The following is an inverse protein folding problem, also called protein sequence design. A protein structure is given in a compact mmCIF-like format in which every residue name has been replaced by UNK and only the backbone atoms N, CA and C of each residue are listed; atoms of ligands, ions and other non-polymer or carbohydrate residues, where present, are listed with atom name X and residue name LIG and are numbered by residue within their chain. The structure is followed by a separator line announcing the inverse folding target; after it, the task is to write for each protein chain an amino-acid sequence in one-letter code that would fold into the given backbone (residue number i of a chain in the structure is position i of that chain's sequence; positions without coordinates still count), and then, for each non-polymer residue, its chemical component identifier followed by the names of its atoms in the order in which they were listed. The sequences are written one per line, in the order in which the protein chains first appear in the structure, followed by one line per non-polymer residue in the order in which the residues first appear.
data_IF_332110442770
#
_entry.id   IF_332110442770
#
_cell.length_a   1.000
_cell.length_b   1.000
_cell.length_c   1.000
_cell.angle_alpha   90.00
_cell.angle_beta   90.00
_cell.angle_gamma   90.00
#
_symmetry.space_group_name_H-M   'P 1'
#
loop_
_entity.id
_entity.type
_entity.pdbx_description
1 polymer ?
#
# COMPACT_ATOMS: atom_id res chain seq x y z
N UNK A 1 -52.50 -63.47 32.01
CA UNK A 1 -50.88 -64.22 32.24
C UNK A 1 -50.24 -62.99 31.24
N UNK A 2 -49.16 -62.99 32.13
CA UNK A 2 -47.92 -62.69 31.69
C UNK A 2 -47.25 -61.38 30.56
N UNK A 3 -46.80 -60.38 31.19
CA UNK A 3 -45.82 -59.51 30.98
C UNK A 3 -44.52 -60.39 30.28
N UNK A 4 -43.90 -60.08 29.67
CA UNK A 4 -42.16 -59.25 29.72
C UNK A 4 -42.23 -58.19 29.49
N UNK A 5 -41.26 -57.18 29.91
CA UNK A 5 -39.53 -56.71 30.15
C UNK A 5 -39.51 -55.91 29.17
N UNK A 6 -39.44 -54.89 29.11
CA UNK A 6 -38.01 -53.60 29.23
C UNK A 6 -37.29 -54.19 28.18
N UNK A 7 -37.17 -52.61 27.64
CA UNK A 7 -35.54 -52.56 26.77
C UNK A 7 -35.77 -51.05 27.03
N UNK A 8 -34.49 -50.36 28.38
CA UNK A 8 -34.50 -49.45 28.62
C UNK A 8 -33.35 -48.41 27.06
N UNK A 9 -33.55 -47.46 26.50
CA UNK A 9 -32.80 -46.57 25.76
C UNK A 9 -32.71 -45.29 25.93
N UNK A 10 -31.38 -44.93 26.57
CA UNK A 10 -31.25 -43.71 26.78
C UNK A 10 -31.23 -42.78 25.78
N UNK A 11 -31.51 -41.59 25.92
CA UNK A 11 -31.81 -40.47 25.45
C UNK A 11 -30.18 -40.16 25.10
N UNK A 12 -29.48 -40.00 23.73
CA UNK A 12 -28.71 -39.34 23.49
C UNK A 12 -28.28 -38.42 23.53
N UNK A 13 -27.16 -37.64 23.81
CA UNK A 13 -27.07 -35.82 24.23
C UNK A 13 -27.26 -34.91 22.66
N UNK A 14 -27.99 -34.45 23.23
CA UNK A 14 -27.55 -32.97 22.46
C UNK A 14 -26.24 -32.36 21.86
N UNK A 15 -25.93 -32.31 20.58
CA UNK A 15 -24.71 -32.29 20.21
C UNK A 15 -24.57 -29.93 20.35
N UNK A 16 -23.55 -30.49 20.86
CA UNK A 16 -23.12 -28.72 21.17
C UNK A 16 -22.82 -28.39 19.75
N UNK A 17 -22.80 -27.20 20.07
CA UNK A 17 -22.55 -26.12 18.51
C UNK A 17 -21.28 -25.78 18.74
N UNK A 18 -20.26 -26.11 17.70
CA UNK A 18 -18.97 -25.53 17.93
C UNK A 18 -18.82 -24.10 18.73
N UNK A 19 -18.36 -24.02 20.22
CA UNK A 19 -18.63 -22.74 20.50
C UNK A 19 -16.59 -21.63 19.79
N UNK A 20 -17.82 -20.39 19.37
CA UNK A 20 -16.57 -19.41 18.77
C UNK A 20 -15.70 -19.29 19.66
N UNK A 21 -14.26 -19.69 19.70
CA UNK A 21 -12.95 -19.09 20.10
C UNK A 21 -13.03 -17.82 19.23
N UNK A 22 -13.27 -16.64 20.71
CA UNK A 22 -12.97 -15.41 20.08
C UNK A 22 -11.61 -15.04 20.51
N UNK A 23 -10.52 -16.07 21.10
CA UNK A 23 -9.19 -16.14 21.31
C UNK A 23 -7.89 -16.72 19.94
N UNK A 24 -8.79 -16.69 18.65
CA UNK A 24 -7.84 -17.21 18.10
C UNK A 24 -6.54 -16.17 17.32
N UNK A 25 -5.71 -16.00 17.85
CA UNK A 25 -4.40 -15.39 17.60
C UNK A 25 -4.83 -14.58 16.53
N UNK A 26 -4.69 -13.21 15.90
CA UNK A 26 -4.52 -12.67 14.84
C UNK A 26 -3.23 -13.85 14.19
N UNK A 27 -3.51 -13.88 12.51
CA UNK A 27 -2.33 -14.83 11.81
C UNK A 27 -1.36 -13.77 12.16
N UNK A 28 0.35 -14.13 12.63
CA UNK A 28 1.48 -12.71 12.46
C UNK A 28 1.53 -12.54 10.78
N UNK A 29 1.78 -10.90 11.16
CA UNK A 29 1.99 -10.48 9.81
C UNK A 29 2.43 -11.00 8.58
N UNK A 30 3.73 -11.79 9.21
CA UNK A 30 4.64 -12.04 8.15
C UNK A 30 3.85 -13.22 7.55
N UNK A 31 2.49 -13.77 7.91
CA UNK A 31 1.86 -14.83 6.71
C UNK A 31 1.37 -13.56 5.41
N UNK A 32 1.65 -12.58 5.17
CA UNK A 32 1.38 -11.87 4.54
C UNK A 32 2.67 -11.60 3.11
N UNK A 33 4.03 -12.25 3.58
CA UNK A 33 4.99 -12.35 3.23
C UNK A 33 4.91 -13.46 2.06
N UNK A 34 4.07 -14.46 1.78
CA UNK A 34 4.20 -15.65 1.52
C UNK A 34 4.02 -15.54 0.14
N UNK A 35 3.29 -14.56 -0.92
CA UNK A 35 3.35 -14.47 -2.11
C UNK A 35 4.38 -13.39 -3.19
N UNK A 36 5.20 -12.71 -1.99
CA UNK A 36 6.06 -12.33 -2.94
C UNK A 36 7.00 -13.67 -3.87
N UNK A 37 7.06 -12.85 -4.79
CA UNK A 37 7.63 -13.43 -5.92
C UNK A 37 9.28 -13.74 -5.35
N UNK A 38 10.12 -15.05 -4.63
CA UNK A 38 11.14 -14.83 -4.12
C UNK A 38 12.35 -14.62 -4.94
N UNK A 39 12.23 -14.11 -6.40
CA UNK A 39 13.27 -14.08 -7.27
C UNK A 39 13.66 -12.44 -7.17
N UNK A 40 14.61 -11.93 -6.17
CA UNK A 40 15.25 -10.88 -6.34
C UNK A 40 15.11 -10.06 -5.43
N UNK A 41 16.61 -10.18 -4.66
CA UNK A 41 16.06 -8.80 -3.18
C UNK A 41 15.70 -7.39 -4.03
N UNK A 42 15.51 -7.47 -5.29
CA UNK A 42 15.43 -5.93 -6.20
C UNK A 42 14.19 -5.41 -5.73
N UNK A 43 13.63 -4.57 -5.69
CA UNK A 43 12.01 -4.21 -5.11
C UNK A 43 11.42 -4.32 -4.02
N UNK A 44 11.95 -5.23 -3.32
CA UNK A 44 11.78 -5.62 -1.88
C UNK A 44 11.36 -4.83 -0.82
N UNK A 45 12.39 -3.44 -0.94
CA UNK A 45 12.61 -2.61 0.07
C UNK A 45 11.45 -1.69 0.44
N UNK A 46 10.72 -0.98 -0.87
CA UNK A 46 9.48 -0.13 -0.69
C UNK A 46 8.67 -0.79 -1.05
N UNK A 47 8.30 -2.39 -1.39
CA UNK A 47 7.27 -3.32 -1.84
C UNK A 47 6.09 -2.53 -1.02
N UNK A 48 5.88 -2.61 0.28
CA UNK A 48 4.62 -2.18 1.10
C UNK A 48 3.98 -1.11 0.81
N UNK A 49 5.16 -0.44 0.84
CA UNK A 49 4.64 1.82 0.62
C UNK A 49 4.18 1.61 -0.87
N UNK A 50 5.08 0.93 -2.07
CA UNK A 50 4.31 0.90 -3.32
C UNK A 50 3.05 0.07 -3.11
N UNK A 51 3.09 -1.27 -3.02
CA UNK A 51 1.89 -1.78 -2.77
C UNK A 51 0.39 -0.95 -2.50
N UNK A 52 0.46 -0.04 -1.66
CA UNK A 52 -0.43 0.73 -0.63
C UNK A 52 -0.99 1.78 -2.04
N UNK A 53 0.10 2.57 -3.04
CA UNK A 53 -0.10 3.37 -3.34
C UNK A 53 -0.52 2.42 -5.00
N UNK A 54 -0.33 1.15 -5.16
CA UNK A 54 -0.79 0.44 -6.11
C UNK A 54 -2.34 0.11 -5.86
N UNK A 55 -2.69 0.19 -4.61
CA UNK A 55 -4.16 -0.32 -4.25
C UNK A 55 -5.15 0.65 -4.85
N UNK A 56 -4.59 2.40 -4.45
CA UNK A 56 -5.04 3.11 -4.64
C UNK A 56 -5.36 3.07 -5.89
N UNK A 57 -4.41 2.97 -6.58
CA UNK A 57 -4.51 2.97 -8.54
C UNK A 57 -5.56 2.19 -9.29
N UNK A 58 -5.46 1.21 -9.00
CA UNK A 58 -6.50 -0.09 -9.22
C UNK A 58 -7.87 -0.11 -8.78
N UNK A 59 -7.84 0.67 -7.28
CA UNK A 59 -9.12 0.80 -6.90
C UNK A 59 -9.78 2.07 -7.11
N UNK A 60 -9.29 3.14 -7.89
CA UNK A 60 -9.59 4.56 -7.72
C UNK A 60 -8.75 5.21 -9.07
N UNK A 61 -7.92 4.62 -9.67
CA UNK A 61 -7.32 4.91 -10.40
C UNK A 61 -7.67 6.60 -11.50
N UNK A 62 -8.62 6.11 -11.68
CA UNK A 62 -9.43 7.08 -13.02
C UNK A 62 -10.05 8.35 -12.40
N UNK A 63 -10.40 8.50 -10.96
CA UNK A 63 -11.68 8.90 -9.98
C UNK A 63 -10.44 10.04 -9.99
N UNK A 64 -11.16 11.21 -9.86
CA UNK A 64 -10.84 12.50 -10.10
C UNK A 64 -10.98 12.81 -8.37
N UNK A 65 -9.54 13.05 -8.24
CA UNK A 65 -8.88 13.39 -6.63
C UNK A 65 -9.23 15.18 -6.38
N UNK A 66 -8.67 15.57 -7.05
CA UNK A 66 -8.37 17.36 -6.88
C UNK A 66 -8.05 18.15 -8.38
N UNK A 67 -9.16 18.93 -8.50
CA UNK A 67 -9.08 20.21 -9.18
C UNK A 67 -7.31 20.82 -9.04
N UNK A 68 -6.66 21.13 -10.36
CA UNK A 68 -5.31 22.23 -10.31
C UNK A 68 -5.26 23.11 -11.63
N UNK A 69 -5.38 24.62 -10.52
CA UNK A 69 -5.50 25.44 -11.58
C UNK A 69 -4.35 25.38 -12.34
N UNK A 70 -4.50 25.56 -14.01
CA UNK A 70 -3.40 25.95 -14.87
C UNK A 70 -2.87 27.09 -15.09
N UNK A 71 -2.36 27.75 -15.68
CA UNK A 71 -1.57 28.77 -16.10
C UNK A 71 -2.55 30.00 -16.63
N UNK A 72 -3.65 29.32 -17.19
CA UNK A 72 -4.74 30.34 -17.73
C UNK A 72 -5.78 30.54 -16.95
N UNK A 73 -5.73 29.77 -15.54
CA UNK A 73 -6.96 29.98 -14.91
C UNK A 73 -7.75 29.29 -14.77
N UNK A 74 -7.57 28.11 -16.15
CA UNK A 74 -8.56 26.81 -15.98
C UNK A 74 -8.80 25.76 -14.91
N UNK A 75 -9.56 24.85 -14.30
CA UNK A 75 -9.89 24.20 -13.45
C UNK A 75 -9.68 22.82 -14.32
N UNK A 76 -8.56 22.46 -13.91
CA UNK A 76 -8.08 21.09 -14.81
C UNK A 76 -8.47 19.73 -13.48
N UNK A 77 -9.43 19.15 -13.78
CA UNK A 77 -9.48 17.52 -12.76
C UNK A 77 -8.48 17.03 -13.39
N UNK A 78 -7.54 16.24 -11.73
CA UNK A 78 -6.80 15.33 -11.51
C UNK A 78 -7.02 13.97 -11.26
N UNK A 79 -6.97 12.83 -12.27
CA UNK A 79 -6.93 11.50 -11.46
C UNK A 79 -6.08 11.35 -10.37
N UNK A 80 -6.48 9.90 -9.63
CA UNK A 80 -5.71 9.50 -8.91
C UNK A 80 -4.33 8.81 -9.54
N UNK A 81 -4.51 8.24 -10.58
CA UNK A 81 -2.96 7.92 -11.45
C UNK A 81 -2.30 9.23 -12.37
N UNK A 82 -2.80 10.32 -12.73
CA UNK A 82 -2.33 11.41 -13.08
C UNK A 82 -1.36 11.92 -11.73
N UNK A 83 -2.07 12.31 -10.79
CA UNK A 83 -1.76 12.55 -9.36
C UNK A 83 -0.08 12.05 -9.13
N UNK A 84 -0.10 10.43 -8.98
CA UNK A 84 0.73 9.95 -8.61
C UNK A 84 2.11 9.47 -9.89
N UNK A 85 1.73 9.67 -10.79
CA UNK A 85 2.48 9.81 -12.03
C UNK A 85 3.28 11.36 -12.41
N UNK A 86 2.84 12.32 -12.12
CA UNK A 86 3.05 13.80 -11.91
C UNK A 86 4.02 14.15 -10.75
N UNK A 87 3.90 13.17 -9.38
CA UNK A 87 4.83 13.61 -8.28
C UNK A 87 5.61 12.50 -8.24
N UNK A 88 5.27 11.72 -8.98
CA UNK A 88 6.91 10.74 -8.99
C UNK A 88 7.69 11.10 -10.28
N UNK A 89 7.18 11.69 -11.26
CA UNK A 89 8.50 12.40 -11.94
C UNK A 89 8.90 14.07 -11.90
N UNK A 90 8.10 14.86 -10.97
CA UNK A 90 8.53 15.55 -10.44
C UNK A 90 10.03 15.48 -9.38
N UNK A 91 10.08 14.14 -8.46
CA UNK A 91 10.89 14.15 -7.75
C UNK A 91 11.48 12.76 -8.60
N UNK A 92 11.88 12.40 -9.81
CA UNK A 92 12.82 12.27 -10.57
C UNK A 92 12.46 10.60 -10.18
N UNK A 93 11.62 9.97 -9.36
CA UNK A 93 11.61 8.40 -8.63
C UNK A 93 10.27 7.72 -9.32
N UNK A 94 10.40 6.78 -9.04
CA UNK A 94 10.34 5.58 -9.89
C UNK A 94 9.79 3.90 -8.60
N UNK A 95 8.99 3.67 -9.07
CA UNK A 95 8.59 2.55 -8.20
C UNK A 95 10.17 1.39 -8.46
N UNK A 96 10.57 0.44 -7.35
CA UNK A 96 11.23 -0.23 -7.37
C UNK A 96 11.12 -1.51 -7.44
N UNK A 97 9.99 -1.85 -7.32
CA UNK A 97 8.92 -3.34 -7.68
C UNK A 97 8.90 -2.99 -9.45
N UNK A 98 9.61 -4.18 -10.04
CA UNK A 98 9.20 -3.99 -11.50
C UNK A 98 7.75 -4.41 -11.83
N UNK A 99 7.06 -5.04 -11.12
CA UNK A 99 5.55 -5.75 -11.54
C UNK A 99 4.53 -3.95 -11.98
N UNK A 100 5.12 -3.58 -10.11
CA UNK A 100 4.77 -2.63 -9.52
C UNK A 100 4.67 -1.32 -10.78
N UNK A 101 5.78 -1.09 -11.36
CA UNK A 101 6.36 -0.34 -12.25
C UNK A 101 5.46 -0.32 -13.65
N UNK A 102 5.66 -1.71 -13.86
CA UNK A 102 4.61 -2.31 -15.05
C UNK A 102 3.35 -1.46 -14.98
N UNK A 103 2.43 -1.82 -13.79
CA UNK A 103 0.92 -1.64 -13.60
C UNK A 103 1.00 0.18 -13.83
N UNK A 104 1.77 0.74 -13.38
CA UNK A 104 1.96 2.29 -13.40
C UNK A 104 1.71 2.91 -14.63
N UNK A 105 2.62 2.20 -15.54
CA UNK A 105 3.19 2.66 -16.89
C UNK A 105 2.09 2.13 -17.95
N UNK A 106 1.26 1.15 -17.60
CA UNK A 106 0.13 0.64 -18.11
C UNK A 106 -1.45 2.07 -17.22
N UNK A 107 -1.15 1.38 -15.89
CA UNK A 107 -2.31 2.82 -16.21
C UNK A 107 -1.92 4.18 -16.49
N UNK A 108 -0.93 4.40 -16.67
CA UNK A 108 -0.39 5.98 -17.03
C UNK A 108 -1.04 6.06 -18.68
N UNK A 109 -0.78 4.98 -18.97
CA UNK A 109 -1.03 5.03 -21.10
C UNK A 109 -2.34 4.64 -21.29
N UNK A 110 -3.36 4.51 -20.38
CA UNK A 110 -4.15 4.08 -20.48
C UNK A 110 -5.57 5.46 -19.95
N UNK A 111 -5.60 5.81 -18.98
CA UNK A 111 -6.05 6.85 -17.91
C UNK A 111 -7.18 7.99 -18.95
N UNK A 112 -6.34 7.68 -20.47
CA UNK A 112 -7.05 9.07 -21.41
C UNK A 112 -8.28 8.11 -21.75
N UNK A 113 -8.11 6.80 -22.74
CA UNK A 113 -9.26 5.79 -23.06
C UNK A 113 -10.39 6.15 -22.90
N UNK A 114 -11.38 5.74 -23.70
CA UNK A 114 -12.66 6.26 -23.75
C UNK A 114 -13.38 4.94 -22.55
N UNK A 115 -13.90 5.30 -21.47
CA UNK A 115 -14.39 4.07 -20.41
C UNK A 115 -13.26 3.36 -19.49
N UNK A 116 -12.25 3.70 -19.30
CA UNK A 116 -11.14 2.87 -18.41
C UNK A 116 -11.63 2.96 -17.50
N UNK A 117 -11.45 2.10 -16.42
CA UNK A 117 -11.76 1.75 -15.24
C UNK A 117 -10.30 1.09 -15.15
N UNK A 118 -10.18 1.79 -14.28
CA UNK A 118 -8.42 0.70 -13.71
C UNK A 118 -8.34 -1.38 -12.80
N UNK A 119 -9.46 -0.70 -12.20
CA UNK A 119 -10.41 -2.24 -11.70
C UNK A 119 -10.17 -3.29 -12.72
N UNK A 120 -11.25 -2.95 -13.36
CA UNK A 120 -11.45 -3.72 -14.60
C UNK A 120 -10.60 -4.31 -15.45
N UNK A 121 -9.32 -3.15 -15.73
CA UNK A 121 -8.55 -3.28 -16.73
C UNK A 121 -7.69 -4.64 -16.26
N UNK A 122 -7.08 -4.39 -15.10
CA UNK A 122 -5.80 -4.83 -14.04
C UNK A 122 -6.49 -6.27 -13.67
N UNK A 123 -7.88 -6.87 -13.89
CA UNK A 123 -8.75 -7.82 -13.14
C UNK A 123 -8.52 -8.92 -14.68
N UNK A 124 -8.63 -8.04 -16.27
CA UNK A 124 -9.28 -8.77 -16.64
C UNK A 124 -7.34 -8.80 -17.47
N UNK A 125 -6.35 -8.31 -17.35
CA UNK A 125 -5.18 -8.06 -17.79
C UNK A 125 -4.30 -9.28 -18.32
N UNK A 126 -4.13 -9.20 -19.17
CA UNK A 126 -3.25 -10.76 -19.86
C UNK A 126 -2.22 -11.71 -19.29
N UNK A 127 -0.98 -10.29 -18.48
CA UNK A 127 -0.13 -10.97 -17.27
C UNK A 127 -1.20 -11.93 -16.34
N UNK A 128 -0.76 -12.83 -15.93
CA UNK A 128 -1.49 -13.49 -14.80
C UNK A 128 -0.82 -12.78 -12.96
N UNK A 129 1.12 -12.39 -13.36
CA UNK A 129 1.44 -11.87 -12.14
C UNK A 129 0.47 -10.96 -12.00
N UNK A 130 -0.01 -9.52 -12.50
CA UNK A 130 -0.55 -8.46 -12.91
C UNK A 130 -1.70 -8.87 -12.27
N UNK A 131 -3.13 -9.78 -12.93
CA UNK A 131 -4.10 -9.73 -12.56
C UNK A 131 -4.56 -10.65 -11.28
N UNK A 132 -3.79 -11.23 -11.02
CA UNK A 132 -3.17 -12.18 -9.11
C UNK A 132 -3.37 -10.72 -8.09
N UNK A 133 -2.08 -9.83 -8.28
CA UNK A 133 -2.12 -8.71 -7.37
C UNK A 133 -2.50 -8.23 -7.42
N UNK A 134 -3.75 -7.95 -8.62
CA UNK A 134 -4.92 -6.95 -8.49
C UNK A 134 -5.97 -7.26 -7.88
N UNK A 135 -6.19 -8.75 -7.83
CA UNK A 135 -6.92 -9.19 -7.19
C UNK A 135 -6.52 -9.17 -5.52
N UNK A 136 -5.56 -9.34 -5.19
CA UNK A 136 -5.50 -9.75 -3.64
C UNK A 136 -5.64 -7.72 -3.11
N UNK A 137 -4.82 -6.75 -4.27
CA UNK A 137 -5.86 -5.43 -3.85
C UNK A 137 -6.63 -5.22 -3.82
N UNK A 138 -7.83 -5.44 -4.31
CA UNK A 138 -9.07 -5.43 -4.98
C UNK A 138 -9.98 -5.65 -3.16
N UNK A 139 -9.35 -7.22 -3.37
CA UNK A 139 -9.87 -8.38 -1.74
C UNK A 139 -10.24 -8.00 -0.38
N UNK A 140 -8.60 -6.86 -0.20
CA UNK A 140 -8.67 -6.36 1.32
C UNK A 140 -9.71 -4.93 1.02
N UNK A 141 -10.54 -4.44 0.02
CA UNK A 141 -11.95 -3.89 0.50
C UNK A 141 -12.78 -4.49 1.02
N UNK A 142 -13.46 -5.99 0.40
CA UNK A 142 -14.29 -6.76 1.33
C UNK A 142 -14.28 -7.10 2.75
N UNK A 143 -12.87 -6.99 3.07
CA UNK A 143 -12.72 -8.00 4.85
C UNK A 143 -13.32 -6.45 5.60
N UNK A 144 -12.40 -5.29 5.28
CA UNK A 144 -12.86 -4.12 6.23
C UNK A 144 -14.21 -3.36 5.75
N UNK A 145 -15.16 -3.51 5.14
CA UNK A 145 -16.21 -3.24 5.05
C UNK A 145 -17.23 -4.20 5.24
N UNK A 146 -16.94 -5.11 6.04
CA UNK A 146 -18.36 -6.09 6.33
C UNK A 146 -18.27 -6.38 7.97
N UNK A 147 -16.69 -6.08 8.59
CA UNK A 147 -16.64 -5.60 9.78
C UNK A 147 -17.41 -4.48 10.65
N UNK A 148 -16.91 -3.08 10.03
CA UNK A 148 -17.49 -1.60 10.23
C UNK A 148 -18.93 -1.18 9.51
N UNK A 149 -19.27 -1.55 8.85
CA UNK A 149 -20.60 -1.31 8.03
C UNK A 149 -21.83 -1.16 9.24
N UNK A 150 -21.80 -1.62 10.25
CA UNK A 150 -23.04 -1.79 10.90
C UNK A 150 -23.58 -0.98 11.65
N UNK A 151 -22.16 0.27 12.57
CA UNK A 151 -22.71 0.97 13.29
C UNK A 151 -22.23 2.28 13.16
N UNK A 152 -21.45 2.97 12.02
CA UNK A 152 -21.37 4.39 11.89
C UNK A 152 -21.47 4.64 10.49
N UNK A 153 -22.09 6.00 9.88
CA UNK A 153 -21.46 6.59 8.35
C UNK A 153 -20.46 6.46 8.14
N UNK A 154 -19.40 5.68 7.64
CA UNK A 154 -17.99 5.45 7.84
C UNK A 154 -17.74 6.06 6.07
N UNK A 155 -17.19 6.95 6.17
CA UNK A 155 -16.38 8.28 4.63
C UNK A 155 -15.80 6.89 4.47
N UNK A 156 -15.96 6.97 2.72
CA UNK A 156 -15.15 5.73 2.39
C UNK A 156 -14.14 6.37 1.89
N UNK A 157 -13.03 5.47 1.57
CA UNK A 157 -11.57 5.88 0.62
C UNK A 157 -12.11 6.67 -0.40
N UNK A 158 -12.72 6.92 -1.44
CA UNK A 158 -13.42 7.22 -2.39
C UNK A 158 -13.75 8.91 -2.41
N UNK A 159 -13.97 9.13 -0.85
CA UNK A 159 -14.09 10.28 -0.39
C UNK A 159 -13.20 11.34 -0.17
N UNK A 160 -12.08 10.63 0.22
CA UNK A 160 -10.99 10.97 1.21
C UNK A 160 -9.84 11.09 -0.23
N UNK A 161 -9.69 10.63 -0.98
CA UNK A 161 -8.51 10.37 -2.01
C UNK A 161 -7.76 11.41 -2.08
N UNK A 162 -8.46 12.48 -1.60
CA UNK A 162 -7.48 13.98 -1.66
C UNK A 162 -6.32 14.17 -0.45
N UNK A 163 -7.13 13.60 0.54
CA UNK A 163 -6.29 13.17 2.06
C UNK A 163 -5.01 11.90 1.59
N UNK A 164 -5.98 10.76 1.31
CA UNK A 164 -5.21 9.39 1.57
C UNK A 164 -4.01 8.98 0.80
N UNK A 165 -4.11 9.76 -1.00
CA UNK A 165 -3.00 9.36 -1.79
C UNK A 165 -2.04 10.30 -1.98
N UNK A 166 -2.11 11.86 -1.09
CA UNK A 166 -0.65 12.35 -0.84
C UNK A 166 -0.06 12.41 0.18
N UNK A 167 -0.65 11.44 1.33
CA UNK A 167 0.08 10.79 2.84
C UNK A 167 0.14 9.35 1.91
N UNK A 168 0.73 8.46 1.37
CA UNK A 168 0.87 7.45 0.42
C UNK A 168 1.98 7.60 -0.19
N UNK A 169 1.89 8.64 -0.89
CA UNK A 169 3.27 9.16 -1.64
C UNK A 169 4.13 9.91 -0.61
N UNK A 170 3.93 10.96 0.84
CA UNK A 170 5.11 11.43 1.36
C UNK A 170 5.38 10.18 2.20
N UNK A 171 4.83 9.26 2.38
CA UNK A 171 5.51 8.13 2.81
C UNK A 171 6.25 7.41 2.54
N UNK A 172 5.90 7.07 1.11
CA UNK A 172 6.98 6.35 0.19
C UNK A 172 8.23 6.94 0.15
N UNK A 173 8.13 8.49 -0.29
CA UNK A 173 9.13 9.22 -0.44
C UNK A 173 9.73 9.23 1.15
N UNK A 174 9.73 9.47 1.99
CA UNK A 174 9.92 9.71 3.36
C UNK A 174 10.84 7.80 3.67
N UNK A 175 10.06 6.71 3.52
CA UNK A 175 10.83 5.70 3.32
C UNK A 175 12.49 5.92 2.69
N UNK A 176 12.07 6.12 1.50
CA UNK A 176 13.62 6.27 0.27
C UNK A 176 14.45 6.89 0.96
N UNK A 177 13.87 8.34 1.59
CA UNK A 177 14.80 9.17 2.32
C UNK A 177 15.64 8.59 3.29
N UNK A 178 14.88 8.17 4.14
CA UNK A 178 15.22 7.08 5.52
C UNK A 178 16.28 6.17 5.13
N UNK A 179 16.02 5.49 4.25
CA UNK A 179 16.96 4.17 3.38
C UNK A 179 18.31 5.05 3.29
N UNK A 180 18.62 5.98 2.24
CA UNK A 180 19.54 7.42 1.74
C UNK A 180 20.52 7.12 2.76
N UNK A 181 19.66 7.46 4.15
CA UNK A 181 20.23 8.23 4.49
C UNK A 181 21.06 7.21 6.14
N UNK A 182 20.42 6.15 6.10
CA UNK A 182 21.13 5.03 6.56
C UNK A 182 22.80 4.50 5.55
N UNK A 183 22.28 4.59 4.11
CA UNK A 183 23.37 4.11 3.72
C UNK A 183 24.32 5.23 3.41
N UNK A 184 24.26 6.36 3.67
CA UNK A 184 25.00 7.30 4.14
C UNK A 184 26.24 7.37 5.20
N UNK A 185 25.49 6.85 6.06
CA UNK A 185 25.90 6.51 7.71
C UNK A 185 26.88 5.13 7.36
N UNK A 186 26.15 4.28 6.54
CA UNK A 186 27.02 3.05 6.28
C UNK A 186 28.32 3.57 5.75
N UNK A 187 28.23 4.34 4.65
CA UNK A 187 29.41 4.74 3.76
C UNK A 187 30.53 5.55 4.80
N UNK A 188 30.04 5.93 5.50
CA UNK A 188 31.03 6.89 6.74
C UNK A 188 31.65 6.47 7.65
N UNK A 189 31.03 4.93 7.53
CA UNK A 189 31.90 3.73 8.27
C UNK A 189 33.11 2.97 7.66
N UNK A 190 33.35 3.17 6.44
CA UNK A 190 34.38 2.45 5.66
C UNK A 190 35.55 3.76 5.62
N UNK A 191 36.41 2.85 5.91
CA UNK A 191 37.48 2.80 6.05
C UNK A 191 38.20 4.20 5.20
N UNK A 192 37.94 3.67 4.02
CA UNK A 192 38.15 4.17 2.26
C UNK A 192 37.72 5.85 2.48
N UNK A 193 36.64 5.87 2.89
CA UNK A 193 36.17 7.20 2.87
C UNK A 193 36.31 8.05 4.04
N UNK A 194 36.42 6.80 5.09
CA UNK A 194 36.79 7.99 6.96
C UNK A 194 37.90 8.86 6.57
N UNK A 195 39.14 7.97 5.66
CA UNK A 195 40.41 8.62 5.86
C UNK A 195 40.33 9.80 4.58
N UNK A 196 39.26 10.02 4.05
CA UNK A 196 39.50 11.23 3.03
C UNK A 196 38.37 12.36 3.36
N UNK A 197 38.86 13.20 3.78
CA UNK A 197 38.27 14.70 4.79
C UNK A 197 37.30 15.14 3.60
N UNK A 198 37.82 15.05 2.26
CA UNK A 198 37.10 15.47 1.22
C UNK A 198 35.62 15.52 0.73
N UNK A 199 35.92 13.75 0.61
CA UNK A 199 34.82 12.76 0.53
C UNK A 199 33.69 12.71 2.01
N UNK A 200 34.51 12.37 3.05
CA UNK A 200 33.56 12.84 4.31
C UNK A 200 32.62 14.18 4.48
N UNK A 201 33.44 15.27 4.11
CA UNK A 201 32.67 16.48 4.47
C UNK A 201 31.62 16.22 3.31
N UNK A 202 31.62 15.87 1.35
CA UNK A 202 30.73 16.60 1.11
C UNK A 202 29.46 15.20 0.92
N UNK A 203 29.66 13.96 1.77
CA UNK A 203 28.30 12.99 2.81
C UNK A 203 27.74 13.65 3.75
N UNK A 204 28.51 14.48 4.74
CA UNK A 204 27.95 14.97 5.67
C UNK A 204 27.14 15.66 4.96
N UNK A 205 27.88 17.00 4.40
CA UNK A 205 26.98 17.82 3.92
C UNK A 205 25.59 17.35 3.31
N UNK A 206 25.75 16.31 2.43
CA UNK A 206 24.59 15.99 1.73
C UNK A 206 23.76 15.61 2.63
N UNK A 207 24.20 14.66 3.93
CA UNK A 207 23.50 13.88 4.83
C UNK A 207 22.20 14.90 6.18
N UNK A 208 23.50 16.15 5.83
CA UNK A 208 22.18 17.15 6.38
C UNK A 208 21.45 17.79 6.11
N UNK A 209 21.49 17.97 4.60
CA UNK A 209 20.43 18.53 3.85
C UNK A 209 19.23 17.55 3.50
N UNK A 210 19.46 15.85 3.65
CA UNK A 210 18.38 15.14 3.64
C UNK A 210 17.66 14.95 4.95
N UNK A 211 18.44 15.08 5.92
CA UNK A 211 17.95 14.84 7.24
C UNK A 211 16.90 16.31 6.98
N UNK A 212 17.43 17.65 7.44
CA UNK A 212 16.28 18.62 7.26
C UNK A 212 14.72 18.06 6.39
N UNK A 213 15.13 17.76 4.53
CA UNK A 213 13.79 17.37 4.28
C UNK A 213 13.25 16.19 4.93
N UNK A 214 14.04 14.85 5.68
CA UNK A 214 13.13 14.00 6.02
C UNK A 214 12.55 14.50 7.69
N UNK A 215 12.51 15.85 8.18
CA UNK A 215 12.41 16.32 9.18
C UNK A 215 11.13 16.92 8.76
N UNK A 216 10.72 17.80 7.80
CA UNK A 216 9.87 18.13 7.02
C UNK A 216 8.62 17.55 6.49
N UNK A 217 9.27 15.87 6.29
CA UNK A 217 8.21 15.10 5.18
C UNK A 217 7.45 14.82 6.77
N UNK A 218 8.58 14.33 8.10
CA UNK A 218 7.38 13.76 9.44
C UNK A 218 6.91 15.01 9.96
N UNK A 219 7.50 16.06 10.08
CA UNK A 219 6.22 17.15 10.20
C UNK A 219 4.91 16.59 9.72
N UNK A 220 4.72 16.39 8.15
CA UNK A 220 3.59 16.54 7.49
C UNK A 220 3.09 15.04 8.35
N UNK A 221 2.80 13.82 8.29
CA UNK A 221 3.20 13.29 8.45
C UNK A 221 2.66 12.70 10.20
N UNK A 222 3.35 13.75 10.57
CA UNK A 222 2.96 13.30 12.36
C UNK A 222 1.41 14.42 12.58
N UNK A 223 0.96 15.45 11.90
CA UNK A 223 -0.03 15.39 11.87
C UNK A 223 -1.54 14.58 11.44
N UNK A 224 -1.23 13.09 10.76
CA UNK A 224 -1.84 12.18 10.41
C UNK A 224 -1.97 10.50 10.44
N UNK A 225 -0.66 10.90 10.86
CA UNK A 225 -0.38 9.17 11.25
C UNK A 225 -0.67 7.89 12.25
N UNK A 226 -1.96 8.40 11.75
CA UNK A 226 -1.99 6.34 12.56
C UNK A 226 -1.30 5.30 11.62
N UNK A 227 -0.28 4.93 11.63
CA UNK A 227 0.19 4.03 10.36
C UNK A 227 -0.43 2.65 11.47
N UNK A 228 -1.54 1.50 10.95
CA UNK A 228 -1.35 -0.24 11.50
C UNK A 228 -0.05 -0.42 11.62
#
# INVERSE_FOLDING_TARGET
PAAPTTADATPTAAGEAPGHNADAPFPPEDSYISFIPQEGKEGQEFYKYERLILQMIVRYGEKVMCNVTNEEGQEIPVSVIEYVVSDLKQDELSFHNPLHRQILTEAAAHIHDAGFTAERYFLAYPDPAISKLSVELISNRYQLSKYHSKSQKIVTDEERLYELVPALMINFKYAIVSEELKHMMSALQDPAIANDEEKCNAIMKRYSEMREVQSIMAKRLGDRVVLP
#
